data_IF_047754384647
#
_entry.id   IF_047754384647
#
_cell.length_a   1.000
_cell.length_b   1.000
_cell.length_c   1.000
_cell.angle_alpha   90.00
_cell.angle_beta   90.00
_cell.angle_gamma   90.00
#
_symmetry.space_group_name_H-M   'P 1'
#
loop_
_entity.id
_entity.type
_entity.pdbx_description
1 polymer ?
#
# COMPACT_ATOMS: atom_id res chain seq x y z
N UNK A 1 -20.63 -20.13 -6.76
CA UNK A 1 -19.86 -18.82 -6.53
C UNK A 1 -18.35 -18.94 -5.47
N UNK A 2 -17.12 -18.88 -5.56
CA UNK A 2 -16.49 -18.84 -4.48
C UNK A 2 -16.70 -17.61 -3.66
N UNK A 3 -17.14 -17.09 -3.04
CA UNK A 3 -17.04 -16.12 -2.17
C UNK A 3 -15.70 -16.06 -1.66
N UNK A 4 -14.87 -15.45 -2.08
CA UNK A 4 -13.46 -15.39 -1.34
C UNK A 4 -13.49 -14.63 0.24
N UNK A 5 -13.04 -15.41 0.67
CA UNK A 5 -13.08 -15.29 2.20
C UNK A 5 -12.66 -13.53 2.63
N UNK A 6 -11.51 -13.06 1.85
CA UNK A 6 -11.16 -11.86 2.00
C UNK A 6 -11.08 -10.84 0.91
N UNK A 7 -11.47 -9.39 0.87
CA UNK A 7 -11.01 -8.53 0.05
C UNK A 7 -10.51 -8.75 -0.80
N UNK A 8 -10.66 -8.02 -2.12
CA UNK A 8 -9.23 -8.08 -3.49
C UNK A 8 -8.06 -7.72 -3.30
N UNK A 9 -7.26 -8.08 -3.54
CA UNK A 9 -5.61 -7.69 -2.90
C UNK A 9 -5.24 -6.70 -4.02
N UNK A 10 -4.77 -5.58 -3.43
CA UNK A 10 -3.80 -4.88 -4.62
C UNK A 10 -2.72 -5.51 -5.23
N UNK A 11 -3.12 -5.31 -6.68
CA UNK A 11 -1.58 -5.80 -7.57
C UNK A 11 -0.99 -4.21 -7.47
N UNK A 12 0.56 -4.37 -7.00
CA UNK A 12 1.91 -3.77 -7.28
C UNK A 12 2.24 -3.05 -8.33
N UNK A 13 1.72 -4.57 -9.65
CA UNK A 13 2.16 -5.19 -10.58
C UNK A 13 1.28 -3.80 -11.67
N UNK A 14 0.25 -3.05 -11.43
CA UNK A 14 -0.79 -2.53 -12.37
C UNK A 14 -0.15 -0.80 -12.36
N UNK A 15 0.77 -0.78 -11.37
CA UNK A 15 1.04 0.35 -11.45
C UNK A 15 2.55 0.64 -11.60
N UNK A 16 2.75 0.84 -12.80
CA UNK A 16 3.41 0.62 -13.48
C UNK A 16 4.97 2.44 -13.79
N UNK A 17 4.23 3.44 -13.21
CA UNK A 17 5.31 4.81 -13.39
C UNK A 17 6.71 4.57 -12.83
N UNK A 18 8.03 4.75 -13.75
CA UNK A 18 9.11 4.94 -13.45
C UNK A 18 9.43 6.33 -13.06
N UNK A 19 8.60 7.59 -12.87
CA UNK A 19 9.02 8.64 -12.75
C UNK A 19 8.62 9.09 -11.26
N UNK A 20 9.62 9.56 -10.53
CA UNK A 20 9.51 10.02 -9.23
C UNK A 20 8.98 11.52 -9.45
N UNK A 21 8.77 12.62 -10.12
CA UNK A 21 8.30 13.24 -10.22
C UNK A 21 6.48 13.53 -10.55
N UNK A 22 6.29 11.73 -11.38
CA UNK A 22 4.95 11.77 -11.56
C UNK A 22 4.35 10.37 -11.64
N UNK A 23 4.37 9.84 -9.90
CA UNK A 23 4.40 8.52 -8.81
C UNK A 23 2.68 8.25 -9.60
N UNK A 24 2.89 6.73 -9.85
CA UNK A 24 1.50 6.58 -9.31
C UNK A 24 0.88 7.06 -8.11
N UNK A 25 -0.49 7.25 -7.93
CA UNK A 25 -1.24 7.71 -6.75
C UNK A 25 -2.19 7.02 -6.18
N UNK A 26 -2.46 6.79 -5.54
CA UNK A 26 -3.55 5.74 -4.68
C UNK A 26 -4.27 6.35 -3.67
N UNK A 27 -5.15 7.34 -3.92
CA UNK A 27 -6.10 7.20 -2.42
C UNK A 27 -6.79 6.16 -1.81
N UNK A 28 -6.62 6.31 -0.44
CA UNK A 28 -7.00 5.39 0.26
C UNK A 28 -7.62 5.71 1.69
N UNK A 29 -8.81 5.28 1.93
CA UNK A 29 -9.38 5.49 3.17
C UNK A 29 -8.86 3.96 4.64
N UNK A 30 -8.46 4.78 5.43
CA UNK A 30 -8.04 3.61 6.63
C UNK A 30 -9.17 2.73 7.35
N UNK A 31 -9.15 1.43 6.98
CA UNK A 31 -10.47 0.80 7.70
C UNK A 31 -9.95 0.44 8.54
N UNK A 32 -8.70 -0.49 9.09
CA UNK A 32 -8.38 -1.00 9.79
C UNK A 32 -6.54 -0.85 10.27
N UNK A 33 -6.48 -0.73 11.46
CA UNK A 33 -4.53 -0.01 11.49
C UNK A 33 -3.96 -1.84 11.66
N UNK A 34 -4.62 -2.83 11.99
CA UNK A 34 -4.19 -3.66 12.31
C UNK A 34 -3.80 -4.59 10.86
N UNK A 35 -2.66 -5.08 11.08
CA UNK A 35 -2.04 -5.92 10.05
C UNK A 35 -1.96 -7.58 10.09
N UNK A 36 -2.08 -8.11 9.35
CA UNK A 36 -2.44 -9.54 8.55
C UNK A 36 -1.22 -9.89 8.16
N UNK A 37 -0.67 -10.98 8.35
CA UNK A 37 0.09 -11.89 7.44
C UNK A 37 -0.48 -12.92 6.36
N UNK A 38 -0.10 -13.53 5.90
CA UNK A 38 -0.65 -14.38 4.54
C UNK A 38 0.41 -14.91 4.05
N UNK A 39 0.58 -15.62 3.31
CA UNK A 39 1.76 -16.61 2.94
C UNK A 39 2.80 -16.20 2.03
N UNK A 40 2.10 -15.49 0.91
CA UNK A 40 2.93 -13.95 0.44
C UNK A 40 3.41 -13.01 0.74
N UNK A 41 2.38 -12.31 1.78
CA UNK A 41 2.72 -10.70 2.70
C UNK A 41 2.19 -10.22 3.08
N UNK A 42 2.29 -9.26 3.82
CA UNK A 42 2.23 -8.40 5.54
C UNK A 42 1.02 -7.32 4.54
N UNK A 43 -0.31 -7.58 4.93
CA UNK A 43 -1.35 -6.86 4.39
C UNK A 43 -1.96 -5.85 5.66
N UNK A 44 -2.91 -4.89 4.89
CA UNK A 44 -3.99 -4.12 5.42
C UNK A 44 -4.82 -3.90 4.97
N UNK A 45 -6.10 -4.07 5.40
CA UNK A 45 -7.40 -3.26 4.59
C UNK A 45 -7.61 -2.47 4.80
N UNK A 46 -8.27 -1.89 3.42
CA UNK A 46 -8.49 -0.16 3.63
C UNK A 46 -9.85 -0.24 2.80
N UNK A 47 -9.89 1.04 2.56
CA UNK A 47 -10.76 1.32 1.14
C UNK A 47 -10.43 1.96 0.23
N UNK A 48 -10.27 1.81 -1.29
CA UNK A 48 -9.57 2.63 -2.31
C UNK A 48 -10.61 3.07 -2.84
N UNK A 49 -10.01 4.60 -3.66
CA UNK A 49 -10.86 4.97 -4.46
C UNK A 49 -10.95 4.64 -5.66
N UNK A 50 -12.10 3.88 -6.36
CA UNK A 50 -12.41 3.54 -7.51
C UNK A 50 -13.16 4.37 -8.13
N UNK A 51 -13.74 5.31 -9.64
CA UNK A 51 -14.50 5.88 -10.23
C UNK A 51 -15.45 6.82 -9.01
N UNK A 52 -15.19 7.30 -7.80
CA UNK A 52 -15.91 8.30 -6.84
C UNK A 52 -16.64 7.35 -5.85
N UNK A 53 -15.87 5.87 -5.77
CA UNK A 53 -16.98 5.00 -4.52
C UNK A 53 -15.54 4.37 -3.87
N UNK A 54 -15.69 4.39 -2.65
CA UNK A 54 -14.82 3.09 -1.98
C UNK A 54 -14.82 1.94 -1.82
N UNK A 55 -13.91 1.23 -2.03
CA UNK A 55 -14.48 -0.15 -2.35
C UNK A 55 -13.42 -0.94 -1.51
N UNK A 56 -13.35 -1.92 -0.32
CA UNK A 56 -12.47 -2.97 0.44
C UNK A 56 -11.76 -3.56 -0.34
N UNK A 57 -10.32 -3.17 0.02
CA UNK A 57 -9.19 -4.28 -0.71
C UNK A 57 -8.30 -4.26 0.67
N UNK A 58 -7.12 -5.29 0.13
CA UNK A 58 -5.87 -5.61 0.96
C UNK A 58 -4.76 -5.11 -0.01
N UNK A 59 -3.97 -4.41 1.06
CA UNK A 59 -3.14 -3.60 0.40
C UNK A 59 -1.53 -4.19 0.92
N UNK A 60 -0.74 -5.52 0.29
CA UNK A 60 0.14 -5.78 0.53
C UNK A 60 1.33 -4.56 1.08
N UNK A 61 1.55 -4.65 2.41
CA UNK A 61 2.64 -3.69 2.68
C UNK A 61 4.18 -4.00 2.79
N UNK A 62 4.03 -5.45 2.38
CA UNK A 62 5.71 -6.20 2.18
C UNK A 62 5.44 -7.27 1.78
N UNK A 63 6.00 -7.61 0.37
CA UNK A 63 6.44 -9.22 0.84
C UNK A 63 7.16 -9.89 1.14
N UNK A 64 6.79 -11.03 1.26
CA UNK A 64 8.19 -11.81 2.49
C UNK A 64 9.43 -12.41 1.50
N UNK A 65 9.00 -12.43 -0.06
CA UNK A 65 10.29 -12.29 -0.92
C UNK A 65 10.98 -11.28 -0.91
N UNK A 66 10.46 -9.94 -0.53
CA UNK A 66 11.11 -8.55 -1.11
C UNK A 66 11.83 -8.27 0.62
N UNK A 67 13.57 -7.88 0.69
CA UNK A 67 13.64 -6.88 1.58
C UNK A 67 12.97 -5.41 1.32
N UNK A 68 12.57 -4.96 0.13
CA UNK A 68 11.56 -3.64 0.77
C UNK A 68 10.62 -3.79 1.53
N UNK A 69 10.79 -3.56 3.20
CA UNK A 69 10.16 -2.84 3.82
C UNK A 69 9.67 -1.56 4.02
N UNK A 70 9.97 -0.47 2.63
CA UNK A 70 9.21 0.86 3.36
C UNK A 70 8.06 1.67 3.23
N UNK A 71 7.00 0.72 2.81
CA UNK A 71 6.26 1.02 3.28
C UNK A 71 4.77 0.40 4.69
N UNK A 72 5.46 -1.24 4.67
CA UNK A 72 5.26 -1.42 6.31
C UNK A 72 5.72 -0.62 7.24
N UNK A 73 7.32 -0.17 7.21
CA UNK A 73 7.55 0.71 8.13
C UNK A 73 6.98 1.92 8.12
N UNK A 74 6.77 2.47 7.13
CA UNK A 74 6.18 3.63 7.14
C UNK A 74 4.93 3.78 7.77
N UNK A 75 4.03 2.50 7.45
CA UNK A 75 2.47 2.47 8.34
C UNK A 75 2.65 2.46 9.56
N UNK A 76 3.59 1.45 9.95
CA UNK A 76 3.71 1.18 11.43
C UNK A 76 4.03 2.07 12.28
N UNK A 77 4.94 3.24 11.26
CA UNK A 77 5.47 4.46 12.37
C UNK A 77 4.05 5.56 12.31
N UNK A 78 3.10 5.35 11.32
CA UNK A 78 2.10 6.30 11.25
C UNK A 78 1.58 6.10 12.31
N UNK A 79 0.95 4.92 12.48
CA UNK A 79 0.31 3.92 13.34
C UNK A 79 0.74 4.82 14.63
N UNK A 80 1.97 4.02 15.35
CA UNK A 80 2.41 4.15 16.21
C UNK A 80 2.89 5.76 16.95
N UNK A 81 2.69 6.40 15.75
CA UNK A 81 2.73 8.19 16.50
C UNK A 81 1.49 8.67 16.44
N UNK A 82 0.20 7.93 16.18
CA UNK A 82 -1.19 8.31 16.24
C UNK A 82 -1.18 9.37 15.02
N UNK A 83 -0.14 9.66 14.10
CA UNK A 83 -0.43 10.20 12.50
C UNK A 83 -1.67 9.34 11.75
N UNK A 84 -1.85 8.38 11.77
CA UNK A 84 -2.56 7.43 11.33
C UNK A 84 -4.05 7.08 12.29
N UNK A 85 -5.31 6.86 11.80
CA UNK A 85 -6.28 6.47 12.69
C UNK A 85 -7.24 5.61 11.50
N UNK A 86 -8.36 5.10 11.93
CA UNK A 86 -9.24 4.58 11.26
C UNK A 86 -10.30 5.70 10.83
N UNK A 87 -11.27 5.40 9.29
CA UNK A 87 -11.48 6.45 8.88
C UNK A 87 -11.03 7.83 7.95
N UNK A 88 -9.17 7.91 8.22
CA UNK A 88 -8.10 8.63 7.63
C UNK A 88 -8.00 8.51 6.36
N UNK A 89 -8.24 9.90 5.26
CA UNK A 89 -7.77 9.45 4.09
C UNK A 89 -6.41 9.71 3.78
N UNK A 90 -5.98 8.42 2.63
CA UNK A 90 -3.97 9.10 2.72
C UNK A 90 -4.10 8.74 1.27
N UNK A 91 -2.51 9.47 1.04
CA UNK A 91 -2.81 8.94 -0.07
C UNK A 91 -1.24 8.18 -0.18
N UNK A 92 -0.61 6.85 -0.96
CA UNK A 92 0.34 5.99 -1.30
C UNK A 92 0.31 6.54 -2.54
N UNK A 93 1.88 7.06 -2.87
CA UNK A 93 2.65 7.31 -3.96
C UNK A 93 3.80 6.09 -4.19
N UNK A 94 3.73 5.87 -5.43
CA UNK A 94 4.46 5.09 -6.14
C UNK A 94 5.00 4.68 -7.35
N UNK A 95 6.31 4.10 -7.50
CA UNK A 95 6.92 4.52 -8.79
C UNK A 95 8.13 3.25 -8.81
N UNK A 96 8.95 3.30 -9.81
CA UNK A 96 9.84 2.08 -10.19
C UNK A 96 11.00 3.12 -10.19
N UNK A 97 12.42 2.34 -9.29
CA UNK A 97 13.24 3.26 -9.48
C UNK A 97 14.67 2.11 -9.78
N UNK A 98 15.81 2.38 -9.61
CA UNK A 98 17.02 1.78 -9.80
C UNK A 98 17.28 2.53 -8.16
N UNK A 99 18.25 0.92 -7.48
CA UNK A 99 18.62 1.14 -6.24
C UNK A 99 20.55 1.78 -6.18
N UNK A 100 20.38 2.16 -5.40
CA UNK A 100 21.77 2.22 -5.24
C UNK A 100 23.28 1.39 -5.69
N UNK A 101 22.18 -0.11 -5.73
CA UNK A 101 23.43 -0.81 -6.53
C UNK A 101 22.57 -1.44 -7.68
N UNK A 102 22.07 -0.20 -8.48
CA UNK A 102 21.15 -0.98 -9.28
C UNK A 102 20.11 -1.98 -9.97
N UNK A 103 19.77 -2.26 -8.58
CA UNK A 103 18.54 -3.18 -8.75
C UNK A 103 17.54 -2.09 -8.87
N UNK A 104 16.29 -2.93 -9.78
CA UNK A 104 15.09 -2.46 -9.72
C UNK A 104 14.64 -2.64 -8.42
N UNK A 105 13.94 -1.29 -7.67
CA UNK A 105 13.34 -1.32 -7.05
C UNK A 105 12.01 -0.33 -6.91
N UNK A 106 10.69 -0.86 -6.31
CA UNK A 106 9.57 0.11 -5.77
C UNK A 106 9.51 0.94 -4.89
N UNK A 107 9.41 2.23 -5.28
CA UNK A 107 9.42 3.19 -4.12
C UNK A 107 8.02 3.68 -3.27
N UNK A 108 7.88 4.20 -2.30
CA UNK A 108 6.50 3.79 -1.96
C UNK A 108 6.78 5.37 -0.74
N UNK A 109 5.51 6.18 -1.16
CA UNK A 109 5.74 7.48 -0.12
C UNK A 109 4.38 7.38 0.77
N UNK A 110 3.64 7.34 1.81
CA UNK A 110 2.84 7.08 2.84
C UNK A 110 2.53 8.54 2.92
N UNK A 111 1.62 9.66 2.27
CA UNK A 111 0.87 10.92 2.98
C UNK A 111 -0.22 11.08 3.13
N UNK A 112 -0.33 12.47 4.03
CA UNK A 112 -2.33 12.30 4.38
C UNK A 112 -2.19 13.42 3.13
N UNK A 113 -3.88 13.03 3.10
CA UNK A 113 -4.69 14.05 2.33
C UNK A 113 -4.79 15.40 3.37
#
# INVERSE_FOLDING_TARGET
MSESLFPPFLKWGDYTSEDPKKPDVIKIKVKDLETFETEFSVNVTTLIEKDGKWDEINIPLKSHESKNSSLLDQWNRAVKSGKIKEGMELVIKTYKAKSKNGRNIRRFSLEKI
#
